data_IF_745825070126
#
_entry.id   IF_745825070126
#
_cell.length_a   1.000
_cell.length_b   1.000
_cell.length_c   1.000
_cell.angle_alpha   90.00
_cell.angle_beta   90.00
_cell.angle_gamma   90.00
#
_symmetry.space_group_name_H-M   'P 1'
#
loop_
_entity.id
_entity.type
_entity.pdbx_description
1 polymer ?
#
# COMPACT_ATOMS: atom_id res chain seq x y z
N UNK A 1 -51.55 -5.10 -51.18
CA UNK A 1 -50.51 -4.68 -50.71
C UNK A 1 -50.52 -4.89 -49.41
N UNK A 2 -50.57 -6.30 -48.92
CA UNK A 2 -51.47 -6.57 -47.14
C UNK A 2 -50.24 -6.62 -46.14
N UNK A 3 -50.59 -6.25 -45.28
CA UNK A 3 -49.32 -6.31 -44.13
C UNK A 3 -49.69 -7.21 -43.08
N UNK A 4 -49.11 -8.45 -43.34
CA UNK A 4 -49.47 -9.15 -42.34
C UNK A 4 -48.87 -8.96 -40.82
N UNK A 5 -49.80 -9.07 -40.07
CA UNK A 5 -49.82 -8.63 -38.69
C UNK A 5 -49.29 -9.87 -38.25
N UNK A 6 -48.19 -10.05 -37.65
CA UNK A 6 -47.76 -11.22 -36.85
C UNK A 6 -48.32 -11.12 -35.14
N UNK A 7 -48.71 -12.22 -35.14
CA UNK A 7 -49.72 -12.35 -33.99
C UNK A 7 -48.63 -12.64 -32.68
N UNK A 8 -49.57 -11.78 -31.47
CA UNK A 8 -48.67 -11.67 -30.61
C UNK A 8 -48.29 -12.77 -29.54
N UNK A 9 -49.19 -13.84 -29.87
CA UNK A 9 -48.65 -15.18 -28.71
C UNK A 9 -47.72 -16.30 -29.86
N UNK A 10 -47.06 -16.09 -31.11
CA UNK A 10 -45.89 -16.66 -31.44
C UNK A 10 -44.28 -15.48 -31.49
N UNK A 11 -44.74 -14.28 -30.98
CA UNK A 11 -43.38 -13.58 -30.61
C UNK A 11 -43.45 -13.81 -28.80
N UNK A 12 -43.88 -14.80 -28.23
CA UNK A 12 -44.10 -14.62 -26.58
C UNK A 12 -43.77 -16.15 -26.80
N UNK A 13 -44.03 -17.08 -27.40
CA UNK A 13 -43.48 -18.16 -27.51
C UNK A 13 -41.87 -18.50 -27.81
N UNK A 14 -41.59 -17.56 -28.90
CA UNK A 14 -40.01 -17.46 -29.00
C UNK A 14 -39.19 -16.56 -28.14
N UNK A 15 -39.78 -16.09 -27.82
CA UNK A 15 -38.87 -15.12 -26.94
C UNK A 15 -38.49 -15.69 -25.43
N UNK A 16 -40.01 -16.56 -25.32
CA UNK A 16 -39.88 -17.35 -23.93
C UNK A 16 -38.57 -18.31 -23.70
N UNK A 17 -38.44 -19.22 -24.86
CA UNK A 17 -37.09 -19.89 -25.13
C UNK A 17 -35.96 -19.62 -24.66
N UNK A 18 -35.52 -18.22 -25.21
CA UNK A 18 -34.45 -17.85 -25.49
C UNK A 18 -34.31 -16.93 -24.38
N UNK A 19 -35.09 -16.53 -23.07
CA UNK A 19 -34.76 -16.14 -21.63
C UNK A 19 -34.57 -17.65 -20.65
N UNK A 20 -35.06 -18.57 -21.20
CA UNK A 20 -34.63 -19.94 -20.57
C UNK A 20 -33.42 -20.03 -20.77
N UNK A 21 -32.66 -20.38 -22.09
CA UNK A 21 -31.94 -20.48 -22.14
C UNK A 21 -30.96 -19.38 -21.79
N UNK A 22 -30.93 -18.44 -21.31
CA UNK A 22 -30.28 -17.49 -20.55
C UNK A 22 -29.79 -17.49 -18.98
N UNK A 23 -30.59 -17.92 -18.39
CA UNK A 23 -31.00 -18.39 -17.37
C UNK A 23 -30.34 -19.74 -17.11
N UNK A 24 -29.90 -20.47 -17.74
CA UNK A 24 -29.15 -21.55 -17.52
C UNK A 24 -27.91 -21.75 -17.65
N UNK A 25 -27.01 -20.11 -17.91
CA UNK A 25 -25.87 -20.31 -18.41
C UNK A 25 -25.16 -19.45 -17.41
N UNK A 26 -25.77 -19.23 -16.03
CA UNK A 26 -25.52 -18.83 -14.66
C UNK A 26 -25.52 -19.29 -13.55
N UNK A 27 -25.57 -20.75 -13.67
CA UNK A 27 -25.29 -21.20 -12.74
C UNK A 27 -23.95 -21.93 -12.16
N UNK A 28 -22.89 -21.18 -12.29
CA UNK A 28 -21.88 -21.26 -11.98
C UNK A 28 -22.26 -20.18 -10.30
N UNK A 29 -22.35 -20.97 -9.69
CA UNK A 29 -22.42 -20.58 -7.81
C UNK A 29 -20.87 -20.07 -7.64
N UNK A 30 -21.08 -18.59 -7.95
CA UNK A 30 -19.92 -17.67 -7.75
C UNK A 30 -19.56 -17.85 -6.28
N UNK A 31 -18.36 -18.96 -6.23
CA UNK A 31 -17.55 -19.19 -5.21
C UNK A 31 -17.47 -17.62 -3.78
N UNK A 32 -18.15 -17.87 -3.24
CA UNK A 32 -18.18 -16.52 -2.06
C UNK A 32 -16.54 -16.97 -1.62
N UNK A 33 -15.96 -15.80 -2.34
CA UNK A 33 -14.54 -14.90 -1.54
C UNK A 33 -14.35 -14.89 -0.31
N UNK A 34 -13.68 -14.91 0.67
CA UNK A 34 -13.31 -14.28 1.67
C UNK A 34 -12.08 -13.70 1.85
N UNK A 35 -12.00 -11.89 1.95
CA UNK A 35 -11.23 -11.63 1.64
C UNK A 35 -11.06 -10.87 3.03
N UNK A 36 -9.80 -10.93 3.85
CA UNK A 36 -9.16 -10.03 4.90
C UNK A 36 -8.32 -8.97 4.60
N UNK A 37 -8.66 -7.90 4.90
CA UNK A 37 -7.81 -6.69 4.41
C UNK A 37 -7.41 -5.76 5.53
N UNK A 38 -6.14 -5.59 5.76
CA UNK A 38 -5.22 -4.84 6.47
C UNK A 38 -5.71 -3.65 5.79
N UNK A 39 -6.60 -2.23 6.45
CA UNK A 39 -7.38 -1.40 6.05
C UNK A 39 -6.32 0.08 5.96
N UNK A 40 -5.26 -0.13 6.94
CA UNK A 40 -4.18 0.96 6.71
C UNK A 40 -3.44 1.03 5.16
N UNK A 41 -3.90 2.50 5.56
CA UNK A 41 -2.69 3.18 4.57
C UNK A 41 -3.04 3.02 2.93
N UNK A 42 -4.20 2.60 2.97
CA UNK A 42 -4.81 1.87 1.78
C UNK A 42 -5.53 3.24 0.97
N UNK A 43 -5.67 3.25 -0.57
CA UNK A 43 -6.04 4.87 -1.34
C UNK A 43 -7.76 4.00 -1.13
N UNK A 44 -8.41 5.13 -0.80
CA UNK A 44 -10.05 5.45 -0.86
C UNK A 44 -10.32 4.48 -2.46
N UNK A 45 -9.81 4.45 -3.55
CA UNK A 45 -9.87 3.31 -4.44
C UNK A 45 -9.37 2.42 -4.39
N UNK A 46 -9.07 1.50 -3.73
CA UNK A 46 -8.59 0.16 -3.22
C UNK A 46 -9.47 -0.43 -3.28
N UNK A 47 -10.71 -0.27 -2.98
CA UNK A 47 -12.05 -1.18 -2.62
C UNK A 47 -12.98 -1.30 -4.16
N UNK A 48 -12.35 -0.67 -4.54
CA UNK A 48 -13.10 -0.49 -6.06
C UNK A 48 -12.62 -1.75 -7.14
N UNK A 49 -11.21 -1.89 -7.07
CA UNK A 49 -10.45 -3.13 -7.82
C UNK A 49 -10.97 -4.24 -6.80
N UNK A 50 -11.32 -4.94 -5.70
CA UNK A 50 -11.93 -5.72 -5.04
C UNK A 50 -13.23 -6.17 -6.02
N UNK A 51 -13.49 -7.03 -6.30
CA UNK A 51 -14.48 -7.78 -7.52
C UNK A 51 -15.64 -7.78 -6.08
N UNK A 52 -16.82 -7.01 -6.63
CA UNK A 52 -17.83 -7.19 -5.74
C UNK A 52 -18.67 -8.52 -5.22
N UNK A 53 -18.51 -9.78 -5.80
CA UNK A 53 -19.02 -10.73 -5.07
C UNK A 53 -17.78 -10.98 -3.66
N UNK A 54 -17.31 -10.74 -3.86
CA UNK A 54 -16.05 -11.25 -2.58
C UNK A 54 -16.39 -10.57 -0.95
N UNK A 55 -16.25 -10.80 -0.13
CA UNK A 55 -16.60 -10.34 0.78
C UNK A 55 -15.55 -10.18 2.03
N UNK A 56 -15.60 -8.76 1.95
CA UNK A 56 -14.11 -8.05 2.68
C UNK A 56 -14.21 -8.55 3.93
N UNK A 57 -12.97 -9.13 5.21
CA UNK A 57 -13.00 -8.72 6.42
C UNK A 57 -11.92 -7.57 6.89
N UNK A 58 -12.38 -6.48 7.82
CA UNK A 58 -11.17 -5.32 7.99
C UNK A 58 -10.35 -6.30 9.13
N UNK A 59 -8.83 -6.19 9.00
CA UNK A 59 -7.92 -6.23 10.25
C UNK A 59 -7.40 -5.28 10.62
N UNK A 60 -7.25 -5.19 12.02
CA UNK A 60 -6.50 -4.12 12.41
C UNK A 60 -5.42 -4.43 13.59
N UNK A 61 -4.03 -4.61 13.13
CA UNK A 61 -3.06 -4.54 14.26
C UNK A 61 -2.60 -3.64 15.55
N UNK A 62 -3.24 -2.51 14.87
CA UNK A 62 -2.91 -1.71 16.15
C UNK A 62 -4.06 -1.33 17.33
N UNK A 63 -4.90 -2.69 17.34
CA UNK A 63 -6.06 -2.70 18.58
C UNK A 63 -5.02 -3.83 19.29
N UNK A 64 -5.63 -4.15 20.69
CA UNK A 64 -5.77 -5.58 21.32
C UNK A 64 -6.41 -6.77 20.71
N UNK A 65 -6.91 -6.76 19.41
CA UNK A 65 -7.73 -7.53 18.91
C UNK A 65 -6.65 -8.85 18.01
N UNK A 66 -5.85 -8.73 18.31
CA UNK A 66 -5.07 -10.19 18.13
C UNK A 66 -5.20 -11.75 17.53
N UNK A 67 -6.28 -11.79 18.40
CA UNK A 67 -6.99 -12.81 18.59
C UNK A 67 -7.96 -12.87 17.44
N UNK A 68 -8.66 -11.65 17.52
CA UNK A 68 -9.99 -11.50 16.41
C UNK A 68 -9.35 -11.38 15.41
N UNK A 69 -8.37 -10.82 14.93
CA UNK A 69 -7.72 -10.34 13.26
C UNK A 69 -7.12 -11.92 12.99
N UNK A 70 -6.29 -12.53 14.02
CA UNK A 70 -5.92 -14.20 13.79
C UNK A 70 -7.13 -14.71 13.13
N UNK A 71 -8.37 -15.38 13.90
CA UNK A 71 -9.48 -15.47 13.40
C UNK A 71 -10.23 -15.27 11.63
N UNK A 72 -9.91 -13.98 12.04
CA UNK A 72 -10.64 -13.03 10.43
C UNK A 72 -9.80 -13.98 9.34
N UNK A 73 -8.51 -14.10 9.32
CA UNK A 73 -6.97 -14.53 8.71
C UNK A 73 -7.15 -15.83 8.64
N UNK A 74 -7.72 -17.16 8.98
CA UNK A 74 -8.01 -17.98 9.54
C UNK A 74 -9.31 -18.52 8.44
N UNK A 75 -10.44 -17.64 8.33
CA UNK A 75 -11.44 -17.84 7.73
C UNK A 75 -11.87 -16.90 6.67
N UNK A 76 -10.11 -16.68 6.22
CA UNK A 76 -10.42 -16.07 4.48
C UNK A 76 -9.28 -16.84 4.13
N UNK A 77 -10.27 -16.60 2.09
CA UNK A 77 -9.29 -17.37 0.99
C UNK A 77 -8.21 -16.73 1.24
N UNK A 78 -8.24 -14.92 1.05
CA UNK A 78 -7.27 -14.53 0.39
C UNK A 78 -6.62 -13.37 1.73
N UNK A 79 -5.55 -13.34 1.89
CA UNK A 79 -5.34 -11.99 3.05
C UNK A 79 -4.15 -11.13 2.36
N UNK A 80 -4.88 -9.93 2.58
CA UNK A 80 -3.72 -7.98 1.93
C UNK A 80 -3.06 -7.88 3.21
N UNK A 81 -1.86 -7.91 3.52
CA UNK A 81 -1.14 -7.49 5.01
C UNK A 81 0.18 -6.39 4.57
N UNK A 82 0.62 -5.56 5.00
CA UNK A 82 1.50 -4.92 4.41
C UNK A 82 2.63 -5.52 5.41
N UNK A 83 3.63 -4.89 5.14
CA UNK A 83 5.17 -5.68 5.80
C UNK A 83 5.82 -5.37 6.74
N UNK A 84 5.24 -4.61 7.57
CA UNK A 84 5.39 -3.99 8.63
C UNK A 84 4.68 -5.32 9.38
N UNK A 85 3.75 -6.20 9.16
CA UNK A 85 2.74 -7.19 10.07
C UNK A 85 3.15 -8.45 9.65
N UNK A 86 4.12 -8.51 8.48
CA UNK A 86 4.35 -10.12 8.01
C UNK A 86 5.17 -10.75 9.29
N UNK A 87 5.58 -10.24 10.22
CA UNK A 87 6.27 -10.92 11.42
C UNK A 87 5.29 -11.43 12.18
N UNK A 88 3.69 -11.45 12.22
CA UNK A 88 3.02 -11.74 13.14
C UNK A 88 2.22 -12.84 12.40
N UNK A 89 2.46 -13.19 10.55
CA UNK A 89 1.76 -14.44 10.73
C UNK A 89 2.12 -15.69 10.19
N UNK A 90 1.52 -16.87 10.69
CA UNK A 90 1.84 -17.79 10.73
C UNK A 90 2.16 -18.53 9.16
N UNK A 91 3.26 -18.70 8.60
CA UNK A 91 3.34 -19.11 6.97
C UNK A 91 2.55 -20.60 7.13
N UNK A 92 3.04 -21.53 8.18
CA UNK A 92 2.33 -22.94 7.57
C UNK A 92 1.05 -22.92 7.28
N UNK A 93 -0.05 -21.88 7.51
CA UNK A 93 -1.24 -21.76 7.05
C UNK A 93 -1.76 -21.37 5.68
N UNK A 94 -0.55 -20.79 5.06
CA UNK A 94 -0.91 -20.49 3.94
C UNK A 94 0.10 -21.18 2.42
N UNK A 95 -0.42 -21.79 1.31
CA UNK A 95 -0.43 -21.98 0.16
C UNK A 95 0.71 -21.60 -0.49
N UNK A 96 1.90 -21.96 -1.10
CA UNK A 96 2.58 -21.17 -2.19
C UNK A 96 1.90 -20.92 -3.29
N UNK A 97 2.66 -20.00 -3.52
CA UNK A 97 1.60 -19.14 -4.87
C UNK A 97 2.96 -19.16 -6.48
N UNK A 98 3.43 -20.64 -6.62
CA UNK A 98 3.92 -21.17 -7.83
C UNK A 98 3.69 -21.22 -8.81
N UNK A 99 2.46 -19.69 -9.30
CA UNK A 99 2.73 -19.48 -11.13
C UNK A 99 3.25 -19.34 -11.46
N UNK A 100 3.94 -19.72 -12.67
CA UNK A 100 4.93 -19.16 -13.78
C UNK A 100 4.48 -17.34 -13.82
N UNK A 101 3.45 -16.73 -13.88
CA UNK A 101 2.53 -15.92 -14.50
C UNK A 101 3.19 -15.03 -13.29
N UNK A 102 3.23 -15.21 -11.79
CA UNK A 102 3.50 -14.46 -11.14
C UNK A 102 4.89 -13.47 -10.84
N UNK A 103 5.91 -14.77 -11.24
CA UNK A 103 6.92 -14.30 -11.01
C UNK A 103 7.54 -13.79 -12.30
N UNK A 104 6.95 -13.87 -13.63
CA UNK A 104 7.63 -13.28 -14.81
C UNK A 104 6.86 -11.55 -14.54
N UNK A 105 5.40 -11.52 -13.90
CA UNK A 105 5.04 -10.11 -13.74
C UNK A 105 6.11 -8.91 -13.09
N UNK A 106 6.57 -9.69 -12.01
CA UNK A 106 6.80 -8.65 -10.40
C UNK A 106 8.03 -8.01 -11.58
N UNK A 107 8.11 -6.71 -10.94
CA UNK A 107 9.41 -5.81 -11.70
C UNK A 107 10.46 -6.46 -10.46
N UNK A 108 11.85 -5.71 -10.84
CA UNK A 108 12.73 -6.56 -10.61
C UNK A 108 13.31 -5.80 -8.84
N UNK A 109 12.38 -4.70 -8.46
CA UNK A 109 12.30 -4.10 -7.13
C UNK A 109 11.66 -5.26 -6.21
N UNK A 110 10.62 -5.44 -6.66
CA UNK A 110 9.95 -6.60 -6.26
C UNK A 110 10.20 -7.83 -5.91
N UNK A 111 11.26 -8.40 -6.90
CA UNK A 111 11.93 -9.59 -7.00
C UNK A 111 13.19 -9.42 -5.89
N UNK A 112 13.78 -8.46 -5.72
CA UNK A 112 14.64 -8.07 -4.86
C UNK A 112 14.46 -8.00 -3.62
N UNK A 113 13.31 -7.04 -3.01
CA UNK A 113 12.20 -7.44 -1.71
C UNK A 113 12.17 -8.72 -1.75
N UNK A 114 11.48 -9.99 -2.39
CA UNK A 114 11.10 -10.92 -1.85
C UNK A 114 12.30 -12.14 -1.68
N UNK A 115 13.64 -11.78 -2.30
CA UNK A 115 14.53 -12.01 -1.83
C UNK A 115 15.23 -12.11 -0.73
N UNK A 116 14.92 -10.90 0.07
CA UNK A 116 15.00 -10.44 1.24
C UNK A 116 14.12 -11.84 2.73
N UNK A 117 13.08 -12.14 2.46
CA UNK A 117 12.56 -13.35 3.03
C UNK A 117 13.19 -14.83 2.87
N UNK A 118 12.82 -15.52 3.81
CA UNK A 118 13.13 -17.21 3.57
C UNK A 118 12.05 -17.78 2.71
N UNK A 119 12.92 -18.78 2.52
CA UNK A 119 12.29 -19.45 0.84
C UNK A 119 10.90 -19.88 1.49
N UNK A 120 10.51 -20.57 2.48
CA UNK A 120 9.28 -20.66 3.36
C UNK A 120 8.35 -19.63 3.10
N UNK A 121 8.66 -18.69 2.99
CA UNK A 121 7.18 -17.02 3.14
C UNK A 121 7.48 -16.43 1.83
N UNK A 122 8.95 -16.35 1.42
CA UNK A 122 8.97 -15.79 -0.34
C UNK A 122 7.55 -16.03 -1.13
N UNK A 123 7.81 -18.02 -1.07
CA UNK A 123 6.58 -18.62 -1.78
C UNK A 123 5.57 -18.09 -1.56
N UNK A 124 5.09 -17.50 -0.54
CA UNK A 124 3.75 -17.57 -0.39
C UNK A 124 3.49 -16.19 -0.31
N UNK A 125 4.36 -15.23 -0.25
CA UNK A 125 3.94 -13.77 -0.52
C UNK A 125 3.85 -13.27 -2.15
N UNK A 126 2.81 -12.27 -2.34
CA UNK A 126 2.71 -12.44 -3.71
C UNK A 126 2.57 -10.51 -3.51
N UNK A 127 3.26 -9.63 -3.75
CA UNK A 127 3.63 -8.55 -3.84
C UNK A 127 2.31 -7.59 -4.63
N UNK A 128 1.44 -6.63 -4.73
CA UNK A 128 0.81 -6.32 -5.26
C UNK A 128 0.42 -4.66 -5.13
N UNK A 129 1.34 -4.16 -4.04
CA UNK A 129 1.55 -2.60 -3.78
C UNK A 129 2.55 -1.88 -3.34
N UNK A 130 3.20 -0.89 -3.35
CA UNK A 130 3.88 -0.26 -2.45
C UNK A 130 3.67 1.58 -2.34
N UNK A 131 3.82 1.19 -1.27
CA UNK A 131 3.71 3.26 -0.82
C UNK A 131 4.43 3.75 -0.68
N UNK A 132 5.00 4.67 -0.98
CA UNK A 132 6.37 5.70 -1.04
C UNK A 132 5.82 6.36 0.28
N UNK A 133 6.84 6.84 1.59
CA UNK A 133 6.47 7.82 2.95
C UNK A 133 6.71 8.82 1.80
N UNK A 134 6.05 10.16 1.65
CA UNK A 134 5.64 11.24 1.73
C UNK A 134 6.58 12.57 3.18
N UNK A 135 7.06 13.49 2.69
CA UNK A 135 7.20 14.55 3.70
C UNK A 135 6.34 15.25 3.20
N UNK A 136 5.00 15.91 4.04
CA UNK A 136 4.21 17.36 3.64
C UNK A 136 4.86 18.17 4.24
N UNK A 137 5.00 19.05 4.19
CA UNK A 137 5.83 20.52 4.22
C UNK A 137 4.30 21.89 4.93
N UNK A 138 3.37 21.97 5.54
CA UNK A 138 2.76 23.32 5.58
C UNK A 138 3.24 24.72 5.46
N UNK A 139 2.72 25.59 4.96
CA UNK A 139 3.29 26.91 5.16
C UNK A 139 4.45 27.26 4.94
N UNK A 140 5.39 26.46 3.89
CA UNK A 140 6.69 26.81 4.11
C UNK A 140 7.84 26.37 3.23
N UNK A 141 7.09 27.36 1.85
CA UNK A 141 8.07 26.79 0.67
C UNK A 141 9.70 26.74 0.85
N UNK A 142 10.24 27.54 1.95
CA UNK A 142 11.54 27.63 2.05
C UNK A 142 11.97 26.36 2.18
N UNK A 143 11.28 25.68 3.27
CA UNK A 143 11.95 24.20 3.60
C UNK A 143 11.38 22.99 2.97
N UNK A 144 10.75 23.59 1.71
CA UNK A 144 10.60 22.14 0.25
C UNK A 144 11.48 22.63 -0.21
N UNK A 145 12.53 23.25 -0.67
CA UNK A 145 13.47 23.15 -1.25
C UNK A 145 14.93 22.36 -0.28
N UNK A 146 15.08 22.68 0.83
CA UNK A 146 15.89 22.11 1.69
C UNK A 146 15.10 20.58 1.82
N UNK A 147 14.27 20.03 2.27
CA UNK A 147 13.82 19.06 1.90
C UNK A 147 13.50 18.44 1.04
N UNK A 148 13.91 18.63 -0.22
CA UNK A 148 13.85 18.08 -1.73
C UNK A 148 15.37 17.41 -2.03
N UNK A 149 16.42 17.99 -1.14
CA UNK A 149 17.93 17.88 -1.21
C UNK A 149 18.14 16.64 -0.42
N UNK A 150 17.67 17.12 1.24
CA UNK A 150 17.87 15.61 1.93
C UNK A 150 17.18 15.63 3.18
N UNK A 151 17.10 14.53 3.99
CA UNK A 151 16.43 14.42 5.35
C UNK A 151 17.15 15.32 6.30
N UNK A 152 18.79 15.81 6.30
CA UNK A 152 18.88 16.42 7.14
C UNK A 152 18.34 17.65 7.34
N UNK A 153 17.51 18.15 6.55
CA UNK A 153 16.41 19.37 6.68
C UNK A 153 15.94 18.93 8.25
N UNK A 154 15.35 17.94 8.42
CA UNK A 154 14.73 17.48 9.57
C UNK A 154 15.51 18.09 10.94
N UNK A 155 16.82 18.56 11.09
CA UNK A 155 17.40 18.34 12.63
C UNK A 155 17.37 20.38 12.37
N UNK A 156 16.72 20.53 11.51
CA UNK A 156 16.71 22.20 11.47
C UNK A 156 15.92 22.70 13.21
N UNK A 157 16.98 23.39 13.65
CA UNK A 157 16.40 24.01 14.69
C UNK A 157 14.94 24.86 14.91
N UNK A 158 14.57 25.75 13.75
CA UNK A 158 13.10 25.88 13.35
C UNK A 158 12.04 24.88 13.66
N UNK A 159 12.24 23.41 13.39
CA UNK A 159 11.29 22.45 13.23
C UNK A 159 11.35 21.65 14.49
N UNK A 160 11.85 22.49 16.25
CA UNK A 160 11.94 21.86 17.25
C UNK A 160 10.45 21.74 17.58
N UNK A 161 9.87 20.51 18.00
CA UNK A 161 8.30 20.23 18.65
C UNK A 161 7.71 20.78 17.42
N UNK A 162 7.82 20.47 15.74
CA UNK A 162 6.96 20.98 14.69
C UNK A 162 6.77 19.90 13.51
N UNK A 163 7.24 18.65 13.96
CA UNK A 163 7.38 17.13 13.33
C UNK A 163 6.14 16.45 13.83
N UNK A 164 5.67 16.09 13.09
CA UNK A 164 4.70 14.85 13.02
C UNK A 164 5.29 13.58 12.26
N UNK A 165 6.14 12.25 13.54
CA UNK A 165 6.22 11.51 12.74
C UNK A 165 5.29 10.33 12.86
N UNK A 166 5.59 9.28 12.21
CA UNK A 166 4.16 7.89 12.06
C UNK A 166 4.95 7.13 13.31
N UNK A 167 3.92 6.30 13.94
CA UNK A 167 3.96 5.47 15.52
C UNK A 167 5.61 4.95 14.88
N UNK A 168 5.12 4.27 14.12
CA UNK A 168 6.60 2.94 13.48
C UNK A 168 8.12 3.93 13.81
N UNK A 169 8.92 3.13 14.99
CA UNK A 169 10.12 2.99 15.25
C UNK A 169 11.11 3.38 14.34
N UNK A 170 10.69 1.90 13.42
CA UNK A 170 11.43 1.49 12.26
C UNK A 170 11.24 2.13 10.94
N UNK A 171 10.36 3.21 10.80
CA UNK A 171 10.37 4.67 9.66
C UNK A 171 11.48 5.69 10.23
N UNK A 172 11.61 5.87 11.83
CA UNK A 172 12.16 6.97 11.72
C UNK A 172 13.93 6.61 11.96
N UNK A 173 13.61 5.33 12.66
CA UNK A 173 15.35 5.13 12.58
C UNK A 173 15.79 4.70 11.49
N UNK A 174 15.18 4.35 9.83
CA UNK A 174 15.55 4.25 8.91
C UNK A 174 15.82 5.63 8.18
N UNK A 175 15.23 6.84 7.98
CA UNK A 175 15.45 8.13 8.20
C UNK A 175 16.60 8.50 8.62
N UNK A 176 16.57 8.32 10.06
CA UNK A 176 18.20 9.05 10.77
C UNK A 176 19.39 7.88 10.10
N UNK A 177 19.48 6.76 9.32
CA UNK A 177 20.53 6.48 8.90
C UNK A 177 20.75 7.07 7.83
N UNK A 178 19.66 8.24 6.64
CA UNK A 178 20.41 8.79 5.72
C UNK A 178 20.21 10.27 6.39
N UNK A 179 20.66 9.92 7.44
CA UNK A 179 21.35 11.32 8.16
C UNK A 179 22.55 11.49 8.35
N UNK A 180 23.03 12.43 8.22
CA UNK A 180 24.44 12.59 8.27
C UNK A 180 24.90 12.93 10.02
N UNK A 181 24.68 12.59 10.91
CA UNK A 181 24.40 12.74 12.14
C UNK A 181 24.79 11.53 13.12
N UNK A 182 25.62 11.52 14.10
CA UNK A 182 25.95 10.29 14.87
C UNK A 182 24.62 10.29 15.37
N UNK A 183 23.85 11.16 16.05
CA UNK A 183 22.77 11.27 16.82
C UNK A 183 21.70 11.98 16.25
N UNK A 184 21.44 11.34 15.11
CA UNK A 184 20.72 11.88 14.53
C UNK A 184 19.03 11.31 15.12
N UNK A 185 18.82 9.51 15.18
CA UNK A 185 17.82 9.83 15.92
C UNK A 185 17.39 10.14 17.10
N UNK A 186 18.15 10.68 17.85
CA UNK A 186 18.13 11.66 19.11
C UNK A 186 17.96 12.68 19.07
N UNK A 187 18.14 13.57 18.09
CA UNK A 187 17.52 14.68 17.32
C UNK A 187 16.40 14.81 16.75
N UNK A 188 15.72 13.54 15.96
CA UNK A 188 14.98 13.66 15.44
C UNK A 188 13.67 13.25 16.50
N UNK A 189 13.77 12.47 17.31
CA UNK A 189 12.85 12.25 18.68
C UNK A 189 12.78 13.37 19.18
N UNK A 190 13.68 14.57 19.43
CA UNK A 190 13.51 15.47 19.65
C UNK A 190 12.48 16.41 19.32
N UNK A 191 12.77 16.90 17.78
CA UNK A 191 12.29 17.06 17.14
C UNK A 191 10.43 17.22 17.03
N UNK A 192 10.16 16.02 17.25
CA UNK A 192 9.05 15.49 17.03
C UNK A 192 8.44 16.41 18.24
N UNK A 193 6.79 17.00 17.59
CA UNK A 193 5.22 17.40 18.14
C UNK A 193 4.64 15.77 18.68
N UNK A 194 4.75 14.79 18.18
CA UNK A 194 4.02 13.68 18.56
C UNK A 194 4.07 12.79 17.45
N UNK A 195 3.91 11.73 18.24
CA UNK A 195 4.02 10.47 16.77
C UNK A 195 2.18 10.18 16.89
N UNK A 196 1.61 9.76 15.41
CA UNK A 196 0.70 9.40 14.93
C UNK A 196 0.71 8.41 13.66
N UNK A 197 -0.12 7.27 13.72
CA UNK A 197 -0.25 6.86 11.82
C UNK A 197 -1.76 7.15 11.55
N UNK A 198 -2.80 7.71 12.78
CA UNK A 198 -4.16 7.76 12.27
C UNK A 198 -4.46 9.44 11.95
N UNK A 199 -4.10 9.54 12.69
CA UNK A 199 -4.44 11.39 12.74
C UNK A 199 -3.64 12.43 11.74
N UNK A 200 -2.32 11.65 11.66
CA UNK A 200 -1.39 12.87 11.35
C UNK A 200 -1.44 13.88 10.36
N UNK A 201 -2.62 14.15 9.47
CA UNK A 201 -2.67 15.29 9.14
C UNK A 201 -3.99 15.88 9.55
N UNK A 202 -4.75 15.58 10.53
CA UNK A 202 -5.57 16.48 11.41
C UNK A 202 -4.52 17.44 12.26
N UNK A 203 -4.07 16.68 12.82
CA UNK A 203 -2.81 17.30 13.52
C UNK A 203 -1.93 17.96 12.59
N UNK A 204 -1.03 17.94 11.54
CA UNK A 204 -0.62 18.82 11.11
C UNK A 204 -1.31 19.95 10.53
N UNK A 205 -2.61 20.02 10.13
CA UNK A 205 -3.64 20.65 9.43
C UNK A 205 -4.09 22.20 11.12
N UNK A 206 -3.92 21.35 11.78
CA UNK A 206 -5.03 22.14 12.94
C UNK A 206 -3.98 22.43 14.37
N UNK A 207 -2.68 21.91 13.55
CA UNK A 207 -1.56 22.32 15.22
C UNK A 207 -0.54 23.32 14.64
N UNK A 208 0.52 23.80 15.73
CA UNK A 208 1.60 24.12 15.16
C UNK A 208 2.60 23.47 14.68
N UNK A 209 2.43 22.00 14.31
CA UNK A 209 3.32 21.22 12.91
C UNK A 209 3.36 22.03 11.71
N UNK A 210 4.57 21.75 11.32
CA UNK A 210 4.84 22.37 10.05
C UNK A 210 5.50 21.40 9.03
N UNK A 211 5.54 19.97 9.43
CA UNK A 211 6.33 18.81 8.54
C UNK A 211 5.41 17.94 9.41
N UNK A 212 4.53 16.57 8.54
CA UNK A 212 4.35 15.69 8.64
C UNK A 212 5.25 14.79 7.48
N UNK A 213 5.71 13.59 8.17
CA UNK A 213 6.29 11.80 7.61
C UNK A 213 4.97 11.09 7.78
N UNK A 214 4.61 10.93 6.34
CA UNK A 214 3.20 10.01 5.99
C UNK A 214 2.97 9.05 4.97
N UNK A 215 2.65 8.31 4.94
CA UNK A 215 2.19 7.46 3.46
C UNK A 215 1.67 8.74 2.79
N UNK A 216 2.08 8.27 1.00
CA UNK A 216 1.81 9.26 0.48
C UNK A 216 0.18 8.80 -0.27
N UNK A 217 -0.69 7.75 -0.09
CA UNK A 217 -1.68 7.05 -0.32
C UNK A 217 -2.69 7.90 0.78
N UNK A 218 -2.32 8.54 1.84
CA UNK A 218 -2.74 9.42 2.36
C UNK A 218 -3.48 10.36 2.42
N UNK A 219 -2.13 10.77 2.44
CA UNK A 219 -2.34 12.47 1.95
C UNK A 219 -2.21 12.71 0.54
N UNK A 220 -2.84 12.04 -0.47
CA UNK A 220 -2.62 12.51 -1.88
C UNK A 220 -3.80 13.58 -2.35
N UNK A 221 -4.86 13.14 -1.85
CA UNK A 221 -6.20 13.79 -1.80
C UNK A 221 -6.67 15.18 -1.03
N UNK A 222 -5.42 15.06 -0.09
CA UNK A 222 -5.47 16.57 0.83
C UNK A 222 -4.36 17.77 0.07
N UNK A 223 -3.43 17.36 -0.47
CA UNK A 223 -2.89 17.99 -2.08
C UNK A 223 -3.79 18.70 -2.96
N UNK A 224 -4.54 18.30 -3.31
CA UNK A 224 -5.37 18.42 -4.58
C UNK A 224 -7.16 19.76 -3.79
N UNK A 225 -6.80 19.65 -2.48
CA UNK A 225 -7.98 20.50 -2.03
C UNK A 225 -7.12 21.39 -0.80
N UNK A 226 -6.00 21.41 -0.47
CA UNK A 226 -5.24 22.54 0.26
C UNK A 226 -3.86 22.75 0.05
N UNK A 227 -4.37 23.99 -0.18
CA UNK A 227 -2.69 25.06 -1.38
C UNK A 227 -1.83 25.32 -0.22
N UNK A 228 -1.91 24.93 1.01
CA UNK A 228 -0.99 25.47 2.39
C UNK A 228 -0.04 24.36 2.34
N UNK A 229 -0.33 22.95 1.93
CA UNK A 229 0.47 21.64 2.01
C UNK A 229 1.19 21.58 0.66
N UNK A 230 2.87 21.02 0.74
CA UNK A 230 2.81 21.15 -0.20
C UNK A 230 3.59 19.49 0.28
N UNK A 231 4.14 18.85 -0.92
CA UNK A 231 4.56 17.34 -0.92
C UNK A 231 5.76 17.36 -1.60
N UNK A 232 6.90 16.61 -0.51
CA UNK A 232 8.36 16.20 -1.16
C UNK A 232 8.79 14.55 -1.17
N UNK A 233 9.95 15.03 -1.62
CA UNK A 233 10.29 13.66 -2.07
C UNK A 233 11.73 14.18 -1.90
N UNK A 234 12.53 13.62 -0.88
CA UNK A 234 13.65 13.80 -1.10
C UNK A 234 14.81 12.91 -2.03
N UNK A 235 15.64 13.55 -3.02
CA UNK A 235 16.64 13.04 -3.88
C UNK A 235 17.48 11.83 -3.13
N UNK A 236 17.52 11.63 -1.65
CA UNK A 236 18.09 10.97 -0.98
C UNK A 236 17.32 9.15 -0.68
N UNK A 237 15.83 9.51 -1.50
CA UNK A 237 14.77 8.48 -1.44
C UNK A 237 13.86 8.29 -0.11
N UNK A 238 12.96 7.29 -0.18
CA UNK A 238 12.04 7.58 1.14
C UNK A 238 11.52 5.37 1.46
N UNK A 239 11.34 5.75 2.34
CA UNK A 239 10.77 4.46 3.29
C UNK A 239 9.72 4.19 2.36
N UNK A 240 9.65 2.66 2.03
CA UNK A 240 8.72 2.33 1.42
C UNK A 240 7.74 0.96 1.90
N UNK A 241 6.32 1.15 1.94
CA UNK A 241 5.61 0.25 2.57
C UNK A 241 5.38 -0.41 1.36
N UNK A 242 5.13 -2.19 1.43
CA UNK A 242 4.90 -3.11 0.93
C UNK A 242 3.50 -3.85 1.32
N UNK A 243 3.26 -4.43 0.22
CA UNK A 243 1.33 -4.91 0.39
C UNK A 243 1.64 -6.34 -0.27
N UNK A 244 1.40 -7.39 0.37
CA UNK A 244 1.28 -8.55 -0.05
C UNK A 244 -0.15 -9.10 -0.14
N UNK A 245 -0.74 -9.73 -1.21
CA UNK A 245 -1.49 -10.71 -0.60
C UNK A 245 -0.81 -12.67 -0.13
N UNK A 246 -1.92 -13.16 0.58
CA UNK A 246 -1.26 -14.36 1.25
C UNK A 246 -2.77 -14.99 0.28
N UNK A 247 -2.62 -16.63 0.19
CA UNK A 247 -3.37 -17.53 -0.06
C UNK A 247 -3.60 -18.67 0.62
N UNK A 248 -4.94 -18.77 1.17
CA UNK A 248 -5.39 -20.21 2.16
C UNK A 248 -6.01 -21.26 1.55
N UNK A 249 -6.72 -21.00 0.09
CA UNK A 249 -8.04 -21.91 0.01
C UNK A 249 -7.03 -22.37 -0.95
N UNK A 250 -7.64 -23.72 -1.46
CA UNK A 250 -7.59 -24.84 -2.51
C UNK A 250 -8.25 -24.26 -3.55
N UNK A 251 -8.56 -22.76 -3.70
CA UNK A 251 -9.06 -22.34 -4.75
C UNK A 251 -8.15 -22.21 -5.79
N UNK A 252 -8.95 -22.35 -6.93
CA UNK A 252 -8.35 -22.55 -8.17
C UNK A 252 -7.45 -20.82 -8.19
N UNK A 253 -6.12 -20.96 -8.22
CA UNK A 253 -5.16 -19.96 -8.67
C UNK A 253 -5.62 -18.80 -9.81
N UNK A 254 -6.57 -19.34 -10.57
CA UNK A 254 -7.44 -18.47 -11.85
C UNK A 254 -7.58 -17.56 -11.00
N UNK A 255 -8.75 -18.02 -9.89
CA UNK A 255 -8.94 -16.32 -9.71
C UNK A 255 -8.36 -15.41 -8.85
N UNK A 256 -7.48 -15.98 -8.37
CA UNK A 256 -6.51 -15.12 -7.94
C UNK A 256 -5.50 -13.98 -9.37
N UNK A 257 -5.31 -14.61 -10.42
CA UNK A 257 -4.72 -14.59 -11.32
C UNK A 257 -5.70 -13.28 -12.18
N UNK A 258 -6.84 -13.77 -12.19
CA UNK A 258 -7.72 -13.07 -12.90
C UNK A 258 -7.87 -11.67 -12.38
N UNK A 259 -7.98 -11.70 -10.90
CA UNK A 259 -8.56 -10.34 -10.16
C UNK A 259 -6.56 -9.60 -10.19
N UNK A 260 -5.51 -10.34 -10.33
CA UNK A 260 -4.27 -9.97 -10.45
C UNK A 260 -4.08 -9.20 -11.86
N UNK A 261 -4.65 -9.78 -13.00
CA UNK A 261 -4.93 -9.03 -14.10
C UNK A 261 -5.81 -8.09 -14.04
N UNK A 262 -6.69 -7.58 -13.25
CA UNK A 262 -7.52 -6.43 -13.55
C UNK A 262 -6.42 -5.53 -13.05
N UNK A 263 -5.51 -5.63 -11.79
CA UNK A 263 -4.83 -4.25 -11.73
C UNK A 263 -3.97 -3.75 -12.54
N UNK A 264 -3.29 -4.42 -13.52
CA UNK A 264 -2.65 -4.10 -15.27
C UNK A 264 -3.71 -3.67 -15.40
N UNK A 265 -5.30 -3.05 -15.93
CA UNK A 265 -5.65 -2.53 -16.04
C UNK A 265 -5.42 -0.75 -16.54
N UNK A 266 -5.60 -0.22 -17.62
CA UNK A 266 -5.11 1.36 -17.27
C UNK A 266 -5.70 1.75 -16.22
N UNK A 267 -6.99 1.85 -16.24
CA UNK A 267 -7.64 2.27 -15.66
C UNK A 267 -7.45 2.89 -13.87
N UNK A 268 -6.83 1.14 -13.50
CA UNK A 268 -6.36 0.73 -12.04
C UNK A 268 -5.31 1.26 -12.19
N UNK A 269 -4.30 1.17 -12.71
CA UNK A 269 -3.06 1.55 -12.60
C UNK A 269 -3.48 3.36 -12.82
N UNK A 270 -3.45 3.77 -13.46
CA UNK A 270 -3.83 5.11 -13.19
C UNK A 270 -4.44 5.92 -12.11
N UNK A 271 -5.69 5.27 -11.72
CA UNK A 271 -6.49 5.68 -10.28
C UNK A 271 -5.88 5.41 -9.35
N UNK A 272 -5.06 4.29 -9.16
CA UNK A 272 -4.10 3.40 -7.65
C UNK A 272 -3.10 4.81 -7.72
N UNK A 273 -2.35 5.19 -9.02
CA UNK A 273 -0.92 5.79 -8.92
C UNK A 273 -1.37 7.33 -8.64
N UNK A 274 -2.55 8.02 -9.01
CA UNK A 274 -2.99 8.65 -8.28
C UNK A 274 -3.23 9.83 -6.91
N UNK A 275 -3.60 7.74 -6.61
CA UNK A 275 -3.77 8.24 -5.37
C UNK A 275 -1.99 8.00 -4.32
N UNK A 276 -1.40 7.74 -4.47
CA UNK A 276 -0.30 7.60 -4.11
C UNK A 276 0.42 6.14 -4.11
N UNK A 277 -0.68 4.89 -4.63
CA UNK A 277 -0.27 3.86 -4.60
C UNK A 277 0.07 2.97 -5.68
N UNK A 278 1.89 2.60 -5.80
CA UNK A 278 2.26 1.90 -6.72
C UNK A 278 2.31 0.08 -7.30
N UNK A 279 1.55 -0.48 -8.26
CA UNK A 279 1.34 -1.61 -8.66
C UNK A 279 2.83 -1.92 -9.00
N UNK A 280 3.51 -3.06 -8.05
CA UNK A 280 4.93 -3.16 -8.94
C UNK A 280 5.32 -4.30 -10.15
N UNK A 281 4.74 -4.63 -10.53
CA UNK A 281 4.37 -4.72 -12.07
C UNK A 281 5.48 -4.21 -13.56
N UNK A 282 6.04 -5.15 -13.68
CA UNK A 282 6.92 -5.12 -15.00
C UNK A 282 6.13 -5.05 -16.04
N UNK A 283 4.95 -4.66 -16.66
CA UNK A 283 4.60 -4.15 -17.76
C UNK A 283 4.71 -2.90 -18.21
N UNK A 284 4.69 -2.65 -20.03
CA UNK A 284 5.38 -1.73 -20.39
C UNK A 284 4.44 -0.49 -20.23
N UNK A 285 2.88 -0.49 -20.17
CA UNK A 285 2.29 0.58 -19.62
C UNK A 285 2.24 1.11 -18.28
N UNK A 286 2.65 0.46 -17.42
CA UNK A 286 3.33 0.41 -15.93
C UNK A 286 4.12 1.23 -15.37
N UNK A 287 5.21 0.68 -16.46
CA UNK A 287 6.84 1.31 -16.52
C UNK A 287 6.44 2.51 -17.55
N UNK A 288 5.67 3.25 -18.11
CA UNK A 288 6.17 4.08 -19.25
C UNK A 288 4.95 5.21 -18.38
N UNK A 289 3.93 4.84 -17.53
CA UNK A 289 2.56 5.38 -16.45
C UNK A 289 4.18 6.13 -15.62
N UNK A 290 4.60 5.73 -14.72
CA UNK A 290 5.19 5.57 -13.52
C UNK A 290 6.49 6.79 -14.49
N UNK A 291 6.92 6.81 -15.31
CA UNK A 291 8.01 7.15 -15.73
C UNK A 291 7.76 8.81 -16.13
N UNK A 292 6.26 9.01 -16.94
CA UNK A 292 6.08 9.80 -17.14
C UNK A 292 5.56 10.59 -15.69
N UNK A 293 4.86 10.32 -14.67
CA UNK A 293 4.57 10.96 -13.41
C UNK A 293 6.17 11.29 -12.57
N UNK A 294 7.09 10.50 -12.45
CA UNK A 294 8.28 11.21 -12.05
C UNK A 294 8.68 12.12 -12.90
N UNK A 295 8.78 12.33 -14.26
CA UNK A 295 8.73 13.48 -15.33
C UNK A 295 8.00 14.85 -14.60
N UNK A 296 6.86 14.82 -14.66
CA UNK A 296 5.75 15.80 -14.07
C UNK A 296 5.63 15.73 -12.30
N UNK A 297 6.49 15.63 -11.94
CA UNK A 297 6.48 15.68 -10.20
C UNK A 297 5.26 15.39 -9.90
N UNK A 298 4.57 14.26 -9.65
CA UNK A 298 3.45 13.89 -9.69
C UNK A 298 3.67 12.92 -8.60
N UNK A 299 4.75 12.27 -8.43
CA UNK A 299 5.40 11.43 -7.34
C UNK A 299 6.74 11.61 -7.23
N UNK A 300 7.56 10.47 -6.53
CA UNK A 300 8.84 10.92 -6.50
C UNK A 300 9.61 10.80 -7.55
N UNK A 301 10.66 11.75 -7.62
CA UNK A 301 11.30 11.81 -9.11
C UNK A 301 12.25 9.94 -9.16
N UNK A 302 12.71 10.45 -10.33
CA UNK A 302 13.28 8.90 -10.52
C UNK A 302 14.47 8.72 -9.72
N UNK A 303 15.57 10.26 -9.21
CA UNK A 303 16.50 10.28 -8.54
C UNK A 303 16.30 9.45 -6.96
N UNK A 304 15.04 10.13 -6.46
CA UNK A 304 14.14 9.48 -5.30
C UNK A 304 13.81 8.43 -5.61
N UNK A 305 13.34 7.58 -6.54
CA UNK A 305 12.81 6.39 -6.69
C UNK A 305 13.75 5.38 -6.71
N UNK A 306 14.89 5.34 -7.21
CA UNK A 306 16.38 4.78 -7.28
C UNK A 306 16.96 4.81 -6.29
N UNK A 307 16.83 5.56 -5.27
CA UNK A 307 17.22 5.78 -3.84
C UNK A 307 16.20 5.38 -2.65
N UNK A 308 15.32 4.68 -2.70
CA UNK A 308 14.21 4.69 -1.96
C UNK A 308 14.43 3.31 -1.21
N UNK A 309 14.07 2.60 -0.11
CA UNK A 309 14.15 1.52 0.18
C UNK A 309 13.06 0.81 1.02
N UNK A 310 13.47 -0.42 0.88
CA UNK A 310 12.30 -1.71 1.62
C UNK A 310 12.77 -1.79 2.73
N UNK A 311 11.96 -2.10 3.98
CA UNK A 311 12.70 -3.05 5.25
C UNK A 311 12.86 -4.56 4.78
N UNK A 312 13.70 -4.59 5.29
CA UNK A 312 14.11 -6.25 5.14
C UNK A 312 13.50 -6.68 6.96
N UNK A 313 13.29 -7.92 6.28
CA UNK A 313 13.02 -8.53 7.99
C UNK A 313 13.72 -8.71 9.00
N UNK A 314 13.36 -8.85 10.13
CA UNK A 314 14.16 -8.40 11.06
C UNK A 314 14.23 -9.88 11.81
N UNK A 315 15.03 -10.87 12.47
CA UNK A 315 15.42 -11.40 13.46
C UNK A 315 14.54 -11.50 14.55
N UNK A 316 14.22 -12.14 15.52
CA UNK A 316 13.84 -12.01 16.64
C UNK A 316 14.44 -11.03 17.52
N UNK A 317 16.07 -11.65 17.11
CA UNK A 317 17.22 -10.61 17.68
C UNK A 317 17.30 -9.47 17.84
N UNK A 318 17.04 -9.40 15.93
CA UNK A 318 17.32 -7.87 16.00
C UNK A 318 15.99 -6.80 16.00
N UNK A 319 14.96 -7.46 16.09
CA UNK A 319 13.88 -6.77 17.18
C UNK A 319 13.92 -6.61 18.23
N UNK A 320 14.31 -7.11 19.23
CA UNK A 320 14.99 -7.22 20.26
C UNK A 320 16.01 -5.65 20.43
N UNK A 321 17.03 -5.74 19.86
CA UNK A 321 18.06 -5.06 19.78
C UNK A 321 17.17 -3.60 19.45
N UNK A 322 15.91 -3.42 18.40
CA UNK A 322 15.58 -2.09 17.83
C UNK A 322 15.05 -1.13 18.86
N UNK A 323 14.17 -2.35 19.60
CA UNK A 323 13.27 -1.98 20.58
C UNK A 323 13.96 -1.23 21.59
N UNK A 324 14.85 -1.95 22.20
CA UNK A 324 15.72 -1.46 23.19
C UNK A 324 16.56 -0.63 22.57
N UNK A 325 17.01 -0.38 21.31
CA UNK A 325 17.31 0.60 20.95
C UNK A 325 16.36 2.22 20.95
N UNK A 326 15.08 1.54 20.79
CA UNK A 326 13.90 2.86 20.41
C UNK A 326 13.97 3.24 22.25
N UNK A 327 13.40 2.53 22.85
CA UNK A 327 13.01 2.90 24.61
C UNK A 327 14.33 3.55 25.37
N UNK A 328 15.48 2.83 24.94
CA UNK A 328 16.81 3.53 25.79
C UNK A 328 17.25 5.23 25.30
N UNK A 329 16.34 5.56 24.15
CA UNK A 329 16.77 7.14 23.96
C UNK A 329 15.88 7.72 24.52
N UNK A 330 16.22 8.13 26.01
CA UNK A 330 15.59 9.37 26.47
C UNK A 330 14.83 10.30 25.66
N UNK A 331 13.69 10.78 25.98
CA UNK A 331 13.07 12.05 25.24
C UNK A 331 13.27 12.84 26.16
N UNK A 332 14.57 13.74 25.65
CA UNK A 332 15.01 15.19 26.95
C UNK A 332 14.02 15.82 27.11
#
# INVERSE_FOLDING_TARGET
MFAQYSNRREFLKSGGLSLILLLNSCSNVSKKVNFALQNSFLPDSFKDIIPFAWKQNKINFGSNNLEKNRNIILDSDFTLINDGWISTINFSQFNEINESYFSEILDRRSKDFLNSFEVNQRNKLFPIGLVPYAIIIKNNKDLVSSARKSWNFLLSRKLTKKIIFPESPRVLISIAEKINSSDALAKLKSQAMLFDDQNILNWLINSEACVAIVPYSLCSKYLKIDPRLSIVFPKQGVPLIWYFVLSRSNLSSEILIDWIKSLESKSTVDKLSSEGWYIPFNTNYIQSKYKAEMHHNLGPSKLCWDNSWSFPQLTNAQKIKFENYWNNLLIP
#
